data_IF_170246119324
#
_entry.id   IF_170246119324
#
_cell.length_a   1.000
_cell.length_b   1.000
_cell.length_c   1.000
_cell.angle_alpha   90.00
_cell.angle_beta   90.00
_cell.angle_gamma   90.00
#
_symmetry.space_group_name_H-M   'P 1'
#
loop_
_entity.id
_entity.type
_entity.pdbx_description
1 polymer ?
#
# COMPACT_ATOMS: atom_id res chain seq x y z
N UNK A 1 -25.44 -0.78 14.76
CA UNK A 1 -25.35 -0.74 13.15
C UNK A 1 -26.35 -1.29 13.43
N UNK A 2 -26.77 -1.53 11.63
CA UNK A 2 -28.06 -2.23 11.12
C UNK A 2 -27.52 -3.46 11.45
N UNK A 3 -28.43 -4.09 12.18
CA UNK A 3 -28.56 -5.89 12.15
C UNK A 3 -28.85 -6.67 11.05
N UNK A 4 -29.48 -6.03 10.00
CA UNK A 4 -30.03 -6.66 8.56
C UNK A 4 -28.20 -7.52 7.99
N UNK A 5 -27.50 -6.32 7.97
CA UNK A 5 -26.54 -6.10 7.02
C UNK A 5 -25.30 -6.41 7.98
N UNK A 6 -25.33 -5.95 9.10
CA UNK A 6 -23.57 -5.91 9.40
C UNK A 6 -24.08 -6.85 11.23
N UNK A 7 -23.52 -7.80 11.23
CA UNK A 7 -23.48 -8.65 12.86
C UNK A 7 -21.67 -8.60 13.02
N UNK A 8 -22.41 -8.83 14.49
CA UNK A 8 -20.25 -9.37 15.04
C UNK A 8 -20.47 -10.16 15.96
N UNK A 9 -19.52 -11.42 15.63
CA UNK A 9 -19.51 -12.72 16.86
C UNK A 9 -18.28 -12.52 17.54
N UNK A 10 -18.34 -12.46 18.67
CA UNK A 10 -16.80 -13.02 19.25
C UNK A 10 -16.31 -14.28 19.22
N UNK A 11 -15.18 -14.58 19.16
CA UNK A 11 -15.11 -16.40 19.39
C UNK A 11 -14.37 -16.37 20.40
N UNK A 12 -15.10 -17.88 20.97
CA UNK A 12 -14.22 -18.47 22.47
C UNK A 12 -12.99 -18.30 22.14
N UNK A 13 -12.07 -17.97 22.89
CA UNK A 13 -10.57 -17.85 23.56
C UNK A 13 -10.95 -18.36 25.16
N UNK A 14 -9.68 -19.56 25.00
CA UNK A 14 -9.44 -19.75 26.26
C UNK A 14 -8.03 -19.06 27.23
N UNK A 15 -7.77 -18.01 26.16
CA UNK A 15 -7.33 -17.03 27.40
C UNK A 15 -7.24 -15.79 26.39
N UNK A 16 -8.81 -15.37 27.00
CA UNK A 16 -9.05 -13.65 26.83
C UNK A 16 -8.41 -12.72 26.94
N UNK A 17 -7.79 -12.79 28.25
CA UNK A 17 -6.72 -11.70 28.31
C UNK A 17 -5.45 -11.37 27.64
N UNK A 18 -5.30 -11.91 26.85
CA UNK A 18 -3.99 -11.83 25.62
C UNK A 18 -4.58 -11.09 24.46
N UNK A 19 -5.84 -11.78 23.59
CA UNK A 19 -5.94 -11.09 22.78
C UNK A 19 -7.72 -11.71 22.28
N UNK A 20 -8.58 -10.90 21.91
CA UNK A 20 -9.99 -11.37 21.46
C UNK A 20 -10.07 -11.31 19.82
N UNK A 21 -10.50 -12.39 19.41
CA UNK A 21 -11.08 -12.28 17.79
C UNK A 21 -12.39 -12.44 17.23
N UNK A 22 -12.93 -11.84 16.36
CA UNK A 22 -13.76 -11.35 16.30
C UNK A 22 -14.41 -12.04 14.78
N UNK A 23 -15.64 -12.30 14.61
CA UNK A 23 -16.05 -12.29 12.74
C UNK A 23 -17.25 -11.50 12.72
N UNK A 24 -16.95 -10.11 12.03
CA UNK A 24 -17.68 -9.04 11.80
C UNK A 24 -18.57 -9.45 10.04
N UNK A 25 -19.61 -9.71 10.23
CA UNK A 25 -20.31 -9.90 8.91
C UNK A 25 -20.90 -8.59 8.38
N UNK A 26 -20.19 -8.20 7.33
CA UNK A 26 -20.79 -7.06 6.62
C UNK A 26 -21.13 -7.59 5.09
N UNK A 27 -22.37 -6.92 5.22
CA UNK A 27 -23.44 -8.07 4.18
C UNK A 27 -23.23 -9.06 3.72
N UNK A 28 -22.72 -10.07 2.98
CA UNK A 28 -22.13 -11.38 2.75
C UNK A 28 -20.50 -11.96 3.32
N UNK A 29 -19.78 -10.47 3.49
CA UNK A 29 -18.43 -10.71 3.67
C UNK A 29 -18.05 -10.62 5.10
N UNK A 30 -16.93 -11.97 5.79
CA UNK A 30 -17.00 -11.99 6.91
C UNK A 30 -15.35 -11.56 7.27
N UNK A 31 -15.54 -10.71 7.72
CA UNK A 31 -14.14 -10.25 7.78
C UNK A 31 -13.83 -10.22 9.40
N UNK A 32 -12.52 -11.29 9.72
CA UNK A 32 -11.93 -11.46 10.54
C UNK A 32 -11.12 -10.39 11.81
N UNK A 33 -11.74 -10.20 12.48
CA UNK A 33 -10.86 -8.87 13.35
C UNK A 33 -9.84 -9.55 14.99
N UNK A 34 -9.38 -8.94 15.08
CA UNK A 34 -8.24 -9.22 16.16
C UNK A 34 -8.45 -8.00 17.01
N UNK A 35 -8.44 -7.85 18.21
CA UNK A 35 -8.59 -7.15 19.22
C UNK A 35 -7.05 -7.52 20.45
N UNK A 36 -6.40 -6.63 20.07
CA UNK A 36 -5.59 -6.46 21.42
C UNK A 36 -4.83 -5.67 21.84
N UNK A 37 -4.31 -4.93 23.17
CA UNK A 37 -3.17 -4.24 23.65
C UNK A 37 -1.72 -4.98 23.50
N UNK A 38 -1.28 -6.27 23.23
CA UNK A 38 -0.50 -6.68 23.46
C UNK A 38 0.59 -6.44 22.21
N UNK A 39 1.98 -6.22 21.87
CA UNK A 39 2.89 -5.68 21.39
C UNK A 39 3.28 -7.03 20.27
N UNK A 40 3.32 -8.37 21.19
CA UNK A 40 3.70 -9.21 20.28
C UNK A 40 2.71 -9.91 19.36
N UNK A 41 1.38 -9.26 19.42
CA UNK A 41 0.37 -9.46 18.47
C UNK A 41 -0.04 -9.05 17.70
N UNK A 42 -0.15 -7.37 17.51
CA UNK A 42 0.47 -6.93 16.65
C UNK A 42 1.43 -6.90 15.82
N UNK A 43 2.80 -7.29 16.31
CA UNK A 43 4.14 -7.45 15.55
C UNK A 43 3.79 -8.92 14.66
N UNK A 44 2.94 -9.92 15.05
CA UNK A 44 2.61 -11.04 14.51
C UNK A 44 1.57 -10.44 12.93
N UNK A 45 0.32 -9.64 13.48
CA UNK A 45 -0.81 -9.41 12.24
C UNK A 45 0.54 -8.90 11.50
N UNK A 46 0.60 -7.59 11.28
CA UNK A 46 1.92 -6.65 10.92
C UNK A 46 2.89 -7.30 9.62
N UNK A 47 3.96 -8.77 10.20
CA UNK A 47 4.61 -9.79 9.72
C UNK A 47 3.85 -10.59 8.96
N UNK A 48 2.37 -11.14 8.85
CA UNK A 48 1.60 -11.96 8.63
C UNK A 48 0.73 -10.88 7.07
N UNK A 49 0.88 -9.51 7.35
CA UNK A 49 0.42 -8.54 6.38
C UNK A 49 1.38 -8.59 4.85
N UNK A 50 2.88 -8.05 5.57
CA UNK A 50 4.02 -8.05 5.05
C UNK A 50 4.35 -9.83 4.10
N UNK A 51 4.11 -10.42 4.53
CA UNK A 51 3.95 -11.99 3.91
C UNK A 51 2.94 -12.02 2.66
N UNK A 52 1.95 -12.27 3.18
CA UNK A 52 1.03 -12.04 2.52
C UNK A 52 0.28 -11.13 1.11
N UNK A 53 0.58 -9.97 1.04
CA UNK A 53 0.78 -8.90 0.20
C UNK A 53 2.02 -8.16 -0.15
N UNK A 54 3.03 -9.14 -0.43
CA UNK A 54 4.81 -8.78 -0.82
C UNK A 54 4.65 -8.28 -1.98
N UNK A 55 3.89 -8.62 -2.97
CA UNK A 55 3.65 -8.08 -4.38
C UNK A 55 3.35 -6.92 -4.40
N UNK A 56 1.93 -6.58 -3.43
CA UNK A 56 1.14 -5.56 -3.38
C UNK A 56 1.89 -4.00 -3.11
N UNK A 57 3.26 -4.55 -1.80
CA UNK A 57 4.12 -3.73 -1.43
C UNK A 57 5.53 -3.73 -2.58
N UNK A 58 5.76 -4.33 -2.90
CA UNK A 58 6.29 -4.43 -4.32
C UNK A 58 6.14 -3.42 -5.28
N UNK A 59 4.56 -3.26 -5.59
CA UNK A 59 4.21 -2.82 -7.12
C UNK A 59 3.47 -1.40 -6.46
N UNK A 60 3.98 -1.11 -4.75
CA UNK A 60 2.91 -0.22 -4.00
C UNK A 60 1.84 0.25 -4.19
N UNK A 61 1.16 -0.64 -4.37
CA UNK A 61 -0.17 -1.00 -4.74
C UNK A 61 -1.56 -1.21 -3.47
N UNK A 62 -0.23 -1.46 -2.30
CA UNK A 62 -1.22 -1.93 -1.20
C UNK A 62 -1.91 -0.37 -0.60
N UNK A 63 -3.07 -1.23 -0.65
CA UNK A 63 -4.50 0.29 0.34
C UNK A 63 -4.37 -0.53 1.93
N UNK A 64 -4.51 0.35 2.31
CA UNK A 64 -4.99 -0.44 3.88
C UNK A 64 -6.02 1.10 4.62
N UNK A 65 -7.37 -0.09 5.00
CA UNK A 65 -8.47 1.43 5.58
C UNK A 65 -7.82 1.59 7.32
N UNK A 66 -7.65 2.67 7.48
CA UNK A 66 -6.86 3.39 8.89
C UNK A 66 -8.34 4.20 9.78
N UNK A 67 -8.43 3.90 11.25
CA UNK A 67 -9.61 4.59 11.83
C UNK A 67 -8.46 4.68 13.04
N UNK A 68 -9.18 6.12 13.71
CA UNK A 68 -9.26 6.36 15.28
C UNK A 68 -9.97 6.61 15.78
N UNK A 69 -9.98 5.99 17.49
CA UNK A 69 -11.48 5.98 17.94
C UNK A 69 -10.54 6.82 19.43
N UNK A 70 -11.34 7.55 19.91
CA UNK A 70 -10.61 8.68 20.95
C UNK A 70 -11.30 9.24 21.98
N UNK A 71 -10.57 8.88 23.32
CA UNK A 71 -11.87 9.38 24.35
C UNK A 71 -12.07 11.12 24.51
N UNK A 72 -13.84 11.03 24.41
CA UNK A 72 -13.86 12.60 24.17
C UNK A 72 -13.41 13.53 25.33
N UNK A 73 -12.93 13.17 26.19
CA UNK A 73 -12.79 14.25 27.34
C UNK A 73 -10.86 14.29 26.91
N UNK A 74 -10.46 13.73 26.92
CA UNK A 74 -8.30 14.07 26.86
C UNK A 74 -8.34 14.17 24.88
N UNK A 75 -9.08 13.70 24.01
CA UNK A 75 -8.62 13.85 22.73
C UNK A 75 -7.35 13.08 22.57
N UNK A 76 -7.54 11.97 23.74
CA UNK A 76 -6.18 11.07 23.45
C UNK A 76 -6.64 9.84 22.59
N UNK A 77 -5.88 9.26 21.87
CA UNK A 77 -6.54 8.51 20.80
C UNK A 77 -6.14 7.16 21.72
N UNK A 78 -7.43 6.33 21.69
CA UNK A 78 -7.12 5.15 22.47
C UNK A 78 -7.35 3.61 21.61
N UNK A 79 -7.40 3.81 20.30
CA UNK A 79 -7.36 2.73 19.66
C UNK A 79 -6.73 3.19 17.79
N UNK A 80 -6.04 2.17 17.62
CA UNK A 80 -6.03 2.24 15.93
C UNK A 80 -6.49 1.28 15.64
N UNK A 81 -7.10 1.32 14.36
CA UNK A 81 -7.95 0.04 13.74
C UNK A 81 -6.91 0.06 12.18
N UNK A 82 -6.47 -1.22 11.45
CA UNK A 82 -5.94 -1.22 10.31
C UNK A 82 -6.65 -2.43 9.84
N UNK A 83 -6.91 -2.24 8.16
CA UNK A 83 -7.97 -3.57 7.70
C UNK A 83 -7.06 -3.29 6.28
N UNK A 84 -6.81 -4.54 5.97
CA UNK A 84 -6.43 -5.40 4.56
C UNK A 84 -7.16 -6.02 4.32
N UNK A 85 -8.29 -6.11 3.21
CA UNK A 85 -9.07 -7.11 2.47
C UNK A 85 -10.01 -7.52 4.11
N UNK A 86 -9.96 -8.64 4.01
CA UNK A 86 -10.90 -9.20 4.92
C UNK A 86 -10.04 -9.48 6.49
N UNK A 87 -9.44 -8.97 6.96
CA UNK A 87 -8.29 -9.04 7.96
C UNK A 87 -8.07 -7.92 8.47
N UNK A 88 -8.57 -7.44 9.92
CA UNK A 88 -8.60 -6.01 10.45
C UNK A 88 -8.14 -6.38 11.73
N UNK A 89 -7.13 -5.59 11.92
CA UNK A 89 -6.71 -5.23 13.56
C UNK A 89 -7.04 -4.11 14.08
N UNK A 90 -7.70 -4.21 15.55
CA UNK A 90 -8.11 -3.29 16.38
C UNK A 90 -7.03 -3.34 17.72
N UNK A 91 -5.66 -2.22 17.28
CA UNK A 91 -4.92 -2.04 18.67
C UNK A 91 -5.09 -1.22 19.63
N UNK A 92 -5.20 -1.84 21.14
CA UNK A 92 -5.65 -0.44 21.87
C UNK A 92 -4.30 0.23 22.69
N UNK A 93 -4.43 1.52 22.15
CA UNK A 93 -3.42 2.09 22.02
C UNK A 93 -3.21 2.59 23.64
N UNK A 94 -4.65 3.25 24.58
CA UNK A 94 -4.96 3.22 25.88
C UNK A 94 -4.36 1.94 26.75
N UNK A 95 -4.18 0.97 26.44
CA UNK A 95 -3.97 -0.36 27.07
C UNK A 95 -2.04 -1.23 26.78
N UNK A 96 -1.94 -0.46 25.50
CA UNK A 96 -0.38 -0.90 25.34
C UNK A 96 0.57 -0.31 25.66
N UNK A 97 1.21 -1.11 26.38
CA UNK A 97 2.89 -0.49 27.24
C UNK A 97 3.55 -0.22 26.22
N UNK A 98 3.92 -0.47 24.83
CA UNK A 98 4.19 0.11 23.82
C UNK A 98 4.53 -0.10 23.04
N UNK A 99 4.46 0.91 21.36
CA UNK A 99 3.88 0.25 20.01
C UNK A 99 5.09 -1.04 19.30
N UNK A 100 5.21 -1.83 18.83
CA UNK A 100 6.52 -2.52 18.63
C UNK A 100 6.67 -1.75 17.35
N UNK A 101 8.22 -2.04 17.32
CA UNK A 101 8.84 -0.67 16.18
C UNK A 101 8.48 -1.67 14.55
N UNK A 102 7.94 -2.70 14.23
CA UNK A 102 7.30 -3.47 12.84
C UNK A 102 5.99 -2.53 12.42
N UNK A 103 5.17 -2.25 13.52
CA UNK A 103 3.96 -1.54 13.27
C UNK A 103 4.39 0.05 13.30
N UNK A 104 5.04 0.63 13.98
CA UNK A 104 5.88 2.00 13.43
C UNK A 104 6.35 2.24 12.08
N UNK A 105 6.93 0.97 11.72
CA UNK A 105 7.33 1.05 10.41
C UNK A 105 6.31 0.79 9.04
N UNK A 106 5.57 -0.21 9.81
CA UNK A 106 4.16 0.00 8.59
C UNK A 106 3.54 0.83 8.38
N UNK A 107 3.52 1.73 9.42
CA UNK A 107 2.77 3.56 8.95
C UNK A 107 3.75 4.19 8.92
N UNK A 108 4.62 3.37 8.34
CA UNK A 108 5.63 5.09 7.77
C UNK A 108 6.16 4.55 6.44
N UNK A 109 5.74 3.48 6.47
CA UNK A 109 5.88 2.87 4.66
C UNK A 109 5.19 3.38 3.68
N UNK A 110 6.20 4.10 3.40
CA UNK A 110 5.72 4.99 1.74
C UNK A 110 5.02 4.61 1.06
N UNK A 111 5.62 3.14 0.76
CA UNK A 111 4.59 2.51 -0.45
C UNK A 111 3.28 1.99 0.30
N UNK A 112 2.66 2.26 1.12
CA UNK A 112 1.51 1.73 1.36
C UNK A 112 0.54 3.49 1.46
N UNK A 113 -0.67 3.22 0.98
CA UNK A 113 -1.68 4.21 1.01
C UNK A 113 -2.57 3.96 2.12
N UNK A 114 -2.70 4.41 3.10
CA UNK A 114 -3.37 4.30 4.29
C UNK A 114 -5.13 5.16 3.62
N UNK A 115 -6.14 5.13 3.93
CA UNK A 115 -7.23 5.30 3.58
C UNK A 115 -8.03 5.47 4.37
N UNK A 116 -9.00 7.05 5.16
CA UNK A 116 -10.08 6.98 5.97
C UNK A 116 -10.97 7.71 5.03
N UNK A 117 -12.42 7.98 5.88
CA UNK A 117 -13.41 9.22 5.14
C UNK A 117 -13.32 9.86 6.96
N UNK A 118 -12.81 11.47 6.38
CA UNK A 118 -13.30 12.60 7.55
C UNK A 118 -11.95 12.01 8.71
N UNK A 119 -11.26 11.81 7.86
CA UNK A 119 -10.12 11.25 9.20
C UNK A 119 -8.91 12.55 9.27
N UNK A 120 -8.84 13.81 9.21
CA UNK A 120 -8.28 14.83 9.12
C UNK A 120 -7.54 15.00 10.02
N UNK A 121 -8.79 14.09 11.72
CA UNK A 121 -7.97 14.43 13.08
C UNK A 121 -7.24 13.26 13.31
N UNK A 122 -7.12 12.19 12.85
CA UNK A 122 -6.38 10.84 12.88
C UNK A 122 -5.39 11.15 12.95
N UNK A 123 -4.02 11.84 12.19
CA UNK A 123 -2.68 11.91 12.03
C UNK A 123 -2.64 12.57 13.28
N UNK A 124 -3.27 13.66 14.01
CA UNK A 124 -2.86 14.87 15.02
C UNK A 124 -2.72 13.63 16.28
N UNK A 125 -4.59 13.20 16.26
CA UNK A 125 -4.50 12.46 17.51
C UNK A 125 -3.31 10.91 17.59
N UNK A 126 -2.69 10.81 16.83
CA UNK A 126 -1.72 9.93 16.91
C UNK A 126 -0.86 10.13 16.94
N UNK A 127 -0.34 11.42 16.62
CA UNK A 127 0.95 12.06 16.68
C UNK A 127 1.06 12.45 18.34
N UNK A 128 -0.15 13.30 18.57
CA UNK A 128 -0.15 13.85 19.73
C UNK A 128 -0.51 13.01 21.29
N UNK A 129 -0.31 11.59 20.48
CA UNK A 129 -0.68 10.16 21.71
C UNK A 129 0.68 10.17 22.88
N UNK A 130 0.75 9.59 23.36
CA UNK A 130 1.91 9.21 24.36
C UNK A 130 2.72 8.01 23.85
N UNK A 131 2.06 7.47 22.73
CA UNK A 131 2.80 6.85 22.09
C UNK A 131 3.60 7.20 20.45
N UNK A 132 2.62 8.74 20.53
CA UNK A 132 3.71 9.56 18.87
C UNK A 132 3.38 8.74 17.91
N UNK A 133 2.78 8.39 17.29
CA UNK A 133 2.40 7.57 16.03
C UNK A 133 2.53 8.40 15.08
N UNK A 134 3.19 8.14 14.09
CA UNK A 134 3.72 9.18 12.67
C UNK A 134 3.01 7.77 11.46
N UNK A 135 2.35 8.47 10.75
CA UNK A 135 1.76 7.79 9.42
C UNK A 135 1.91 8.64 8.39
N UNK A 136 2.83 7.93 7.27
CA UNK A 136 3.41 8.68 6.20
C UNK A 136 2.19 9.20 5.21
N UNK A 137 1.60 8.81 4.69
CA UNK A 137 0.55 8.68 3.77
C UNK A 137 -0.98 8.10 3.94
N UNK A 138 -1.98 9.34 4.25
CA UNK A 138 -3.01 8.85 5.53
C UNK A 138 -3.98 10.03 4.25
N UNK A 139 -4.62 8.89 3.57
CA UNK A 139 -5.83 9.67 2.63
C UNK A 139 -6.81 9.73 3.45
N UNK A 140 -7.55 11.68 3.30
CA UNK A 140 -9.26 11.67 3.87
C UNK A 140 -10.00 11.36 2.29
N UNK A 141 -10.33 10.33 2.19
CA UNK A 141 -11.01 9.89 0.71
C UNK A 141 -12.14 10.97 0.62
N UNK A 142 -12.99 11.17 1.28
CA UNK A 142 -14.21 12.79 1.29
C UNK A 142 -13.48 14.08 0.63
N UNK A 143 -12.62 14.07 1.25
CA UNK A 143 -12.04 15.24 0.84
C UNK A 143 -11.50 15.50 -0.53
N UNK A 144 -10.48 14.18 -1.01
CA UNK A 144 -9.78 13.99 -2.12
C UNK A 144 -10.69 13.95 -3.02
N UNK A 145 -11.85 13.03 -2.97
CA UNK A 145 -12.69 12.66 -4.15
C UNK A 145 -13.33 14.01 -4.37
N UNK A 146 -13.38 15.18 -3.44
CA UNK A 146 -14.41 16.23 -3.55
C UNK A 146 -15.82 15.95 -3.11
N UNK A 147 -16.06 15.11 -2.13
CA UNK A 147 -17.54 14.85 -1.83
C UNK A 147 -17.80 16.05 -0.48
N UNK A 148 -17.16 16.61 -0.09
CA UNK A 148 -17.25 17.75 0.49
C UNK A 148 -17.95 17.06 2.24
N UNK A 149 -18.95 17.51 2.76
CA UNK A 149 -19.60 16.82 4.04
C UNK A 149 -20.57 15.30 4.30
N UNK A 150 -20.40 14.46 2.70
CA UNK A 150 -21.11 13.15 2.94
C UNK A 150 -20.37 12.85 4.12
N UNK A 151 -21.81 11.25 4.49
CA UNK A 151 -21.70 10.81 4.99
C UNK A 151 -20.66 9.19 4.91
N UNK A 152 -19.96 8.58 5.35
CA UNK A 152 -19.26 7.29 5.26
C UNK A 152 -20.31 5.96 4.59
N UNK A 153 -21.59 6.27 5.02
CA UNK A 153 -22.54 5.44 4.78
C UNK A 153 -23.20 5.85 3.36
N UNK A 154 -23.05 7.25 2.88
CA UNK A 154 -23.95 7.48 2.08
C UNK A 154 -22.80 7.60 1.06
N UNK A 155 -21.80 7.44 1.76
CA UNK A 155 -20.40 6.88 0.32
C UNK A 155 -20.05 5.63 0.18
N UNK A 156 -20.69 4.83 0.57
CA UNK A 156 -20.71 3.77 0.93
C UNK A 156 -21.88 3.36 -0.19
N UNK A 157 -22.79 4.34 -0.06
CA UNK A 157 -23.78 3.55 -1.20
C UNK A 157 -23.77 4.11 -2.48
N UNK A 158 -23.16 5.60 -2.55
CA UNK A 158 -23.06 5.76 -4.13
C UNK A 158 -21.58 5.15 -4.28
N UNK A 159 -21.02 4.84 -3.85
CA UNK A 159 -19.54 4.19 -4.66
C UNK A 159 -19.66 2.81 -4.41
N UNK A 160 -20.34 2.13 -3.45
CA UNK A 160 -19.53 0.61 -3.30
C UNK A 160 -20.81 -0.38 -3.79
N UNK A 161 -21.98 0.57 -3.83
CA UNK A 161 -23.71 0.10 -3.20
C UNK A 161 -23.87 -0.44 -2.23
N UNK A 162 -23.44 -0.53 -1.10
CA UNK A 162 -24.30 -0.86 0.48
C UNK A 162 -24.79 0.02 0.59
N UNK A 163 -26.42 -0.52 1.09
CA UNK A 163 -27.22 0.95 0.94
C UNK A 163 -27.59 0.29 2.76
N UNK A 164 -28.07 1.26 3.59
CA UNK A 164 -28.30 1.31 4.89
C UNK A 164 -27.61 0.70 5.91
N UNK A 165 -26.08 0.79 5.67
CA UNK A 165 -25.30 1.39 6.58
C UNK A 165 -25.47 2.37 7.98
N UNK A 166 -25.03 1.99 9.12
CA UNK A 166 -25.32 2.73 9.82
C UNK A 166 -24.50 3.33 11.11
N UNK A 167 -24.03 3.97 11.63
CA UNK A 167 -22.82 4.45 12.33
C UNK A 167 -23.36 5.13 13.48
N UNK A 168 -23.60 4.38 14.29
CA UNK A 168 -24.43 5.38 15.55
C UNK A 168 -23.35 5.96 16.44
N UNK A 169 -24.11 7.37 16.58
CA UNK A 169 -22.86 8.24 17.27
C UNK A 169 -22.83 8.10 18.46
N UNK A 170 -23.53 7.39 18.74
CA UNK A 170 -23.50 6.92 20.74
C UNK A 170 -22.13 6.06 20.84
N UNK A 171 -21.93 5.20 19.72
CA UNK A 171 -21.24 4.16 20.17
C UNK A 171 -19.86 5.34 19.47
N UNK A 172 -20.02 5.42 18.48
CA UNK A 172 -18.68 6.73 18.25
C UNK A 172 -18.36 7.53 19.34
N UNK A 173 -19.26 8.13 19.97
CA UNK A 173 -19.01 8.92 21.40
C UNK A 173 -18.65 8.24 22.97
N UNK A 174 -18.96 6.73 22.69
CA UNK A 174 -18.92 5.84 23.89
C UNK A 174 -17.30 6.24 24.55
N UNK A 175 -17.16 5.31 25.78
CA UNK A 175 -15.81 5.25 26.17
C UNK A 175 -15.06 4.22 25.42
N UNK A 176 -13.95 4.85 24.75
CA UNK A 176 -13.24 4.02 23.75
C UNK A 176 -11.66 3.13 24.45
N UNK A 177 -11.23 3.61 25.87
CA UNK A 177 -10.49 3.66 26.92
C UNK A 177 -11.18 2.51 27.88
N UNK A 178 -11.99 1.65 27.75
CA UNK A 178 -12.47 0.62 28.69
C UNK A 178 -11.55 -0.91 28.01
N UNK A 179 -11.47 -1.31 28.88
CA UNK A 179 -10.18 -2.19 28.74
C UNK A 179 -10.40 -3.60 28.05
N UNK A 180 -11.58 -3.79 28.36
CA UNK A 180 -12.98 -4.52 27.21
C UNK A 180 -13.62 -3.86 25.82
N UNK A 181 -13.17 -3.75 24.89
CA UNK A 181 -14.48 -3.08 23.90
C UNK A 181 -15.75 -3.91 24.18
N UNK A 182 -16.59 -3.60 23.97
CA UNK A 182 -17.68 -3.93 23.61
C UNK A 182 -18.41 -4.92 22.19
N UNK A 183 -19.15 -5.59 22.14
CA UNK A 183 -19.08 -5.63 20.64
C UNK A 183 -19.64 -5.12 19.61
N UNK A 184 -20.38 -3.82 19.59
CA UNK A 184 -20.84 -2.84 19.07
C UNK A 184 -19.59 -2.22 18.90
N UNK A 185 -18.98 -1.64 19.83
CA UNK A 185 -17.50 -0.91 19.63
C UNK A 185 -16.56 -1.44 18.60
N UNK A 186 -16.42 -3.05 18.53
CA UNK A 186 -15.79 -3.96 17.87
C UNK A 186 -16.12 -4.03 16.21
N UNK A 187 -17.70 -3.62 16.50
CA UNK A 187 -18.42 -3.77 15.10
C UNK A 187 -17.89 -2.42 14.08
N UNK A 188 -18.27 -1.29 15.53
CA UNK A 188 -18.03 0.05 14.90
C UNK A 188 -16.74 0.47 14.13
N UNK A 189 -15.53 -0.03 14.60
CA UNK A 189 -14.09 0.28 14.57
C UNK A 189 -13.85 -1.00 13.30
N UNK A 190 -14.18 -2.01 12.98
CA UNK A 190 -13.84 -3.17 12.55
C UNK A 190 -14.83 -2.81 10.94
N UNK A 191 -15.82 -1.87 10.73
CA UNK A 191 -16.49 -1.85 10.08
C UNK A 191 -16.03 -0.35 8.87
N UNK A 192 -15.59 0.80 10.06
CA UNK A 192 -15.05 2.46 9.76
C UNK A 192 -13.95 1.81 8.66
N UNK A 193 -13.06 0.68 9.33
CA UNK A 193 -11.66 0.92 8.71
C UNK A 193 -11.90 -0.12 7.10
N UNK A 194 -12.27 -1.11 7.12
CA UNK A 194 -13.03 -2.01 6.11
C UNK A 194 -13.66 -1.18 5.28
N UNK A 195 -15.07 -0.39 5.51
CA UNK A 195 -15.48 0.56 4.42
C UNK A 195 -14.42 1.42 3.55
N UNK A 196 -13.72 1.88 4.64
CA UNK A 196 -12.01 2.70 4.02
C UNK A 196 -11.71 2.20 3.28
N UNK A 197 -10.91 0.82 3.49
CA UNK A 197 -10.44 0.78 2.35
C UNK A 197 -10.90 -0.20 1.02
N UNK A 198 -11.94 -0.73 1.18
CA UNK A 198 -13.14 -1.03 0.31
C UNK A 198 -12.83 0.38 -0.40
N UNK A 199 -13.33 1.02 0.05
CA UNK A 199 -13.10 2.62 -1.00
C UNK A 199 -12.35 3.17 -1.45
N UNK A 200 -11.34 2.87 -1.28
CA UNK A 200 -10.22 3.60 -1.28
C UNK A 200 -9.74 2.60 -2.73
N UNK A 201 -10.21 1.39 -2.40
CA UNK A 201 -9.87 0.43 -3.62
C UNK A 201 -10.54 0.45 -5.06
N UNK A 202 -11.78 0.86 -5.02
CA UNK A 202 -13.06 1.27 -5.73
C UNK A 202 -12.62 2.86 -6.61
N UNK A 203 -12.16 3.58 -5.96
CA UNK A 203 -11.67 5.06 -5.98
C UNK A 203 -10.16 5.19 -7.12
N UNK A 204 -9.15 3.41 -7.08
CA UNK A 204 -8.13 3.56 -7.57
C UNK A 204 -7.05 3.70 -6.93
N UNK A 205 -6.97 4.16 -5.53
CA UNK A 205 -5.72 4.15 -4.75
C UNK A 205 -4.89 2.80 -4.57
N UNK A 206 -5.19 1.43 -4.97
CA UNK A 206 -4.78 0.67 -5.60
C UNK A 206 -4.05 0.04 -6.59
N UNK A 207 -4.11 0.91 -8.26
CA UNK A 207 -3.86 0.81 -8.96
C UNK A 207 -2.29 1.33 -9.03
N UNK A 208 -2.00 0.64 -9.74
CA UNK A 208 -0.02 0.60 -10.45
C UNK A 208 -0.58 1.75 -11.44
N UNK A 209 0.25 3.24 -11.02
CA UNK A 209 0.48 4.11 -12.18
C UNK A 209 1.08 3.73 -13.05
N UNK A 210 1.36 3.37 -13.73
CA UNK A 210 2.40 2.43 -14.88
C UNK A 210 1.56 2.83 -16.18
N UNK A 211 0.76 4.32 -16.00
CA UNK A 211 0.82 4.61 -17.49
C UNK A 211 2.00 5.94 -17.81
N UNK A 212 3.28 5.68 -17.82
CA UNK A 212 4.30 5.76 -18.09
C UNK A 212 3.80 5.75 -20.04
N UNK A 213 3.32 6.83 -20.72
CA UNK A 213 2.91 6.87 -22.00
C UNK A 213 4.79 6.73 -22.64
N UNK A 214 5.14 5.83 -22.43
CA UNK A 214 5.93 5.56 -23.87
C UNK A 214 5.63 6.68 -25.02
N UNK A 215 6.18 7.93 -25.19
CA UNK A 215 5.49 8.35 -26.20
C UNK A 215 6.88 7.61 -27.55
N UNK A 216 6.49 6.86 -27.86
CA UNK A 216 6.86 5.96 -29.27
C UNK A 216 7.09 7.45 -29.77
N UNK A 217 8.47 7.52 -30.42
CA UNK A 217 9.30 8.41 -31.36
C UNK A 217 9.04 8.01 -32.41
N UNK A 218 7.82 7.98 -33.00
CA UNK A 218 7.90 7.76 -34.49
C UNK A 218 9.02 8.69 -35.25
N UNK A 219 9.89 7.86 -35.74
CA UNK A 219 10.84 8.61 -36.64
C UNK A 219 10.45 8.74 -37.89
N UNK A 220 10.48 9.58 -38.34
CA UNK A 220 9.10 9.96 -39.68
C UNK A 220 10.69 9.79 -40.54
N UNK A 221 10.78 8.11 -41.46
CA UNK A 221 10.73 8.04 -42.52
C UNK A 221 10.07 8.64 -43.48
N UNK A 222 10.63 9.79 -44.33
CA UNK A 222 10.43 10.21 -45.46
C UNK A 222 11.26 11.29 -46.04
N UNK A 223 11.77 10.53 -46.96
CA UNK A 223 12.13 11.29 -48.10
C UNK A 223 12.57 9.80 -49.42
N UNK A 224 11.66 9.37 -50.16
CA UNK A 224 11.94 8.58 -51.21
C UNK A 224 11.80 9.76 -52.62
N UNK A 225 12.81 10.23 -53.09
CA UNK A 225 12.98 10.82 -54.35
C UNK A 225 13.67 9.97 -55.40
N UNK A 226 13.26 9.47 -55.95
CA UNK A 226 13.07 8.87 -57.67
C UNK A 226 14.50 8.80 -58.43
N UNK A 227 15.25 8.43 -58.98
CA UNK A 227 15.34 8.04 -60.45
C UNK A 227 17.05 8.93 -60.99
N UNK A 228 17.75 8.80 -61.63
CA UNK A 228 18.49 8.96 -62.30
C UNK A 228 20.12 8.72 -62.62
N UNK A 229 20.19 8.47 -63.90
CA UNK A 229 21.60 7.47 -65.06
C UNK A 229 22.71 7.72 -65.11
N UNK A 230 24.07 7.22 -64.49
CA UNK A 230 24.53 7.20 -65.88
C UNK A 230 26.04 8.36 -65.57
N UNK A 231 27.35 7.24 -65.04
CA UNK A 231 28.27 7.56 -65.60
C UNK A 231 29.48 8.77 -64.97
N UNK A 232 30.65 8.47 -64.27
CA UNK A 232 31.36 8.80 -64.63
C UNK A 232 32.47 10.74 -64.47
N UNK A 233 33.54 10.54 -63.52
CA UNK A 233 34.69 11.26 -63.71
C UNK A 233 35.42 11.80 -63.03
N UNK A 234 36.20 10.18 -62.09
CA UNK A 234 36.82 10.54 -62.20
C UNK A 234 37.94 8.87 -62.06
N UNK A 235 38.38 8.08 -62.35
CA UNK A 235 38.80 6.98 -62.33
C UNK A 235 39.79 6.70 -61.21
N UNK A 236 39.10 6.30 -60.38
CA UNK A 236 40.21 5.27 -59.67
C UNK A 236 40.02 3.99 -58.53
N UNK A 237 40.11 2.77 -59.11
CA UNK A 237 39.96 1.89 -58.47
C UNK A 237 41.07 1.29 -57.13
N UNK A 238 40.15 1.17 -56.18
CA UNK A 238 40.75 1.20 -55.09
C UNK A 238 40.41 -0.27 -54.46
N UNK A 239 40.81 -1.57 -54.81
CA UNK A 239 40.81 -3.13 -54.45
C UNK A 239 42.27 -2.94 -53.63
N UNK A 240 42.17 -3.56 -52.37
CA UNK A 240 43.14 -4.28 -51.45
C UNK A 240 43.16 -3.53 -50.18
N UNK A 241 42.74 -4.49 -49.45
CA UNK A 241 43.49 -5.43 -48.43
C UNK A 241 44.72 -4.43 -48.22
N UNK A 242 45.14 -3.61 -46.99
CA UNK A 242 46.38 -3.36 -46.57
C UNK A 242 46.10 -2.03 -45.17
N UNK A 243 45.94 -2.92 -43.96
CA UNK A 243 46.33 -2.45 -42.93
C UNK A 243 46.15 -3.42 -41.98
N UNK A 244 47.13 -4.51 -42.11
CA UNK A 244 47.89 -4.85 -41.30
C UNK A 244 49.31 -4.84 -41.77
N UNK A 245 50.35 -4.15 -40.89
CA UNK A 245 51.72 -4.01 -40.81
C UNK A 245 52.02 -2.85 -39.80
N UNK A 246 52.52 -3.70 -38.49
CA UNK A 246 52.65 -2.64 -36.98
C UNK A 246 54.41 -2.12 -37.52
N UNK A 247 54.51 -0.82 -37.40
CA UNK A 247 55.49 -0.10 -37.27
C UNK A 247 55.03 1.46 -36.51
N UNK A 248 54.94 1.24 -35.66
CA UNK A 248 55.24 2.30 -34.77
C UNK A 248 55.21 1.98 -33.12
N UNK A 249 56.25 1.21 -32.52
CA UNK A 249 56.78 1.60 -31.01
C UNK A 249 57.85 2.74 -30.92
N UNK A 250 57.70 2.44 -29.24
CA UNK A 250 58.03 3.53 -28.47
C UNK A 250 57.41 4.67 -28.21
N UNK A 251 56.71 4.89 -27.16
CA UNK A 251 57.26 4.75 -25.59
C UNK A 251 55.87 4.97 -24.95
N UNK A 252 56.27 3.72 -24.28
CA UNK A 252 55.10 3.95 -22.30
C UNK A 252 53.83 3.48 -22.73
N UNK A 253 53.06 2.39 -22.42
CA UNK A 253 52.37 1.24 -21.87
C UNK A 253 51.41 1.91 -20.83
N UNK A 254 50.09 1.68 -20.61
CA UNK A 254 50.01 0.56 -20.80
C UNK A 254 47.84 0.81 -20.95
N UNK A 255 47.37 0.12 -21.97
CA UNK A 255 46.06 0.25 -21.88
C UNK A 255 45.90 -1.30 -21.36
N UNK A 256 44.41 -2.04 -20.83
CA UNK A 256 44.35 -3.23 -20.46
C UNK A 256 43.02 -3.44 -20.93
N UNK A 257 42.85 -4.77 -21.97
CA UNK A 257 41.88 -4.85 -22.68
C UNK A 257 40.77 -5.81 -22.40
N UNK A 258 40.12 -5.99 -21.25
CA UNK A 258 38.94 -6.60 -21.12
C UNK A 258 37.42 -6.33 -20.90
N UNK A 259 37.50 -4.96 -21.53
CA UNK A 259 36.13 -4.43 -21.28
C UNK A 259 35.84 -5.18 -22.75
N UNK A 260 34.45 -5.59 -22.97
CA UNK A 260 33.58 -6.22 -24.04
C UNK A 260 33.74 -7.34 -24.75
N UNK A 261 33.72 -8.73 -24.24
CA UNK A 261 32.99 -10.04 -25.09
C UNK A 261 32.02 -10.72 -24.77
N UNK A 262 30.63 -10.12 -25.06
CA UNK A 262 29.13 -10.60 -24.54
C UNK A 262 29.17 -12.33 -25.13
N UNK A 263 29.46 -13.61 -24.91
CA UNK A 263 29.47 -14.44 -25.62
C UNK A 263 30.23 -15.52 -24.67
N UNK A 264 29.87 -16.50 -23.71
CA UNK A 264 30.30 -17.70 -23.28
C UNK A 264 29.04 -18.34 -22.78
N UNK A 265 28.13 -19.13 -23.37
CA UNK A 265 27.24 -20.61 -23.22
C UNK A 265 28.30 -21.67 -23.48
N UNK A 266 27.72 -22.44 -22.25
CA UNK A 266 28.41 -24.17 -21.85
C UNK A 266 29.49 -24.64 -21.69
N UNK A 267 29.79 -25.48 -20.85
CA UNK A 267 30.98 -26.68 -20.79
C UNK A 267 31.76 -26.19 -19.77
N UNK A 268 32.25 -27.07 -18.95
CA UNK A 268 32.35 -28.76 -18.22
C UNK A 268 33.04 -28.91 -17.59
N UNK A 269 32.82 -29.49 -16.56
CA UNK A 269 33.91 -30.33 -15.71
C UNK A 269 34.20 -29.90 -14.14
N UNK A 270 33.40 -30.68 -13.55
CA UNK A 270 34.14 -31.49 -12.51
C UNK A 270 35.71 -30.96 -11.57
N UNK A 271 35.89 -30.73 -10.49
CA UNK A 271 36.30 -31.43 -9.16
C UNK A 271 35.84 -30.93 -7.77
#
# INVERSE_FOLDING_TARGET
MNPRHITTARHHNQNPQRSQTFTTTFFSTAIQTTVTSIPAIARQWVNDLRNNYADSLYSSTLVIGLGVQWQPYSNAASTLQLCVDTDCLIFQLSHAPNIPATLRRLLSDDRITFVGVHNGRDRNLLEGSDHQLHVEYLIDLAREEGYGNISMEDMAEDVLGFPGIVKPREVGMSDWDQFWLTNEQVQYACVDAYVSCLLGLSLGYGDDDDDGEDEDEEDDEDDEDGFGYGYDFDGEYLDYDDYCNPLNYNEDWEYDPFHCNPYNFYLSDSD
#
